data_IF_313577822103
#
_entry.id   IF_313577822103
#
_cell.length_a   1.000
_cell.length_b   1.000
_cell.length_c   1.000
_cell.angle_alpha   90.00
_cell.angle_beta   90.00
_cell.angle_gamma   90.00
#
_symmetry.space_group_name_H-M   'P 1'
#
loop_
_entity.id
_entity.type
_entity.pdbx_description
1 polymer ?
#
# COMPACT_ATOMS: atom_id res chain seq x y z
N UNK A 1 0.14 -77.17 -8.36
CA UNK A 1 0.07 -76.76 -6.91
C UNK A 1 1.55 -76.51 -6.58
N UNK A 2 2.03 -78.14 -7.04
CA UNK A 2 3.67 -78.56 -6.29
C UNK A 2 4.19 -77.19 -6.71
N UNK A 3 4.20 -76.40 -7.64
CA UNK A 3 5.58 -75.14 -7.99
C UNK A 3 4.96 -74.30 -7.39
N UNK A 4 3.95 -74.00 -6.87
CA UNK A 4 3.38 -72.61 -5.93
C UNK A 4 4.03 -72.70 -4.44
N UNK A 5 3.60 -74.23 -4.08
CA UNK A 5 4.58 -74.58 -2.61
C UNK A 5 5.85 -74.40 -2.82
N UNK A 6 6.42 -74.55 -3.71
CA UNK A 6 7.79 -74.67 -3.97
C UNK A 6 8.31 -73.13 -4.16
N UNK A 7 7.58 -72.27 -4.64
CA UNK A 7 7.86 -70.82 -4.57
C UNK A 7 7.75 -69.85 -3.34
N UNK A 8 6.60 -70.45 -2.59
CA UNK A 8 6.38 -70.37 -1.26
C UNK A 8 7.29 -70.63 0.31
N UNK A 9 8.11 -71.35 -0.33
CA UNK A 9 9.61 -72.49 0.46
C UNK A 9 10.24 -71.59 0.46
N UNK A 10 11.05 -71.19 -1.11
CA UNK A 10 11.92 -70.30 -1.33
C UNK A 10 11.93 -69.27 -0.48
N UNK A 11 10.95 -68.15 -0.68
CA UNK A 11 10.61 -66.86 -0.25
C UNK A 11 10.85 -67.23 1.74
N UNK A 12 10.64 -67.46 1.94
CA UNK A 12 10.57 -68.07 3.49
C UNK A 12 12.52 -68.18 3.97
N UNK A 13 13.18 -68.84 2.98
CA UNK A 13 14.35 -69.00 3.29
C UNK A 13 15.24 -67.80 2.93
N UNK A 14 14.83 -66.82 2.25
CA UNK A 14 15.58 -66.14 1.96
C UNK A 14 15.49 -64.71 3.42
N UNK A 15 14.68 -64.97 4.03
CA UNK A 15 15.00 -63.81 5.43
C UNK A 15 15.44 -63.73 6.87
N UNK A 16 16.46 -65.06 6.49
CA UNK A 16 17.42 -65.52 7.66
C UNK A 16 18.54 -64.70 7.88
N UNK A 17 19.23 -63.63 7.05
CA UNK A 17 20.37 -63.47 6.98
C UNK A 17 20.53 -61.82 7.57
N UNK A 18 20.52 -61.92 9.13
CA UNK A 18 20.56 -60.78 10.45
C UNK A 18 22.14 -60.95 10.15
N UNK A 19 23.11 -60.00 9.54
CA UNK A 19 24.17 -60.03 9.98
C UNK A 19 24.33 -59.11 11.24
N UNK A 20 24.34 -59.57 12.42
CA UNK A 20 24.99 -58.33 13.61
C UNK A 20 26.28 -57.54 13.38
N UNK A 21 25.86 -56.39 13.30
CA UNK A 21 26.99 -55.11 13.70
C UNK A 21 27.96 -54.94 14.75
N UNK A 22 28.76 -54.83 15.59
CA UNK A 22 29.68 -54.67 16.41
C UNK A 22 30.68 -53.51 16.33
N UNK A 23 30.89 -53.30 17.33
CA UNK A 23 31.70 -51.69 17.46
C UNK A 23 32.77 -52.41 18.51
N UNK A 24 34.37 -51.73 17.89
CA UNK A 24 35.59 -52.03 18.98
C UNK A 24 35.16 -50.56 19.88
N UNK A 25 35.22 -51.36 21.37
CA UNK A 25 35.31 -50.34 22.55
C UNK A 25 36.28 -49.06 22.36
N UNK A 26 35.68 -47.86 22.85
CA UNK A 26 36.62 -46.71 23.09
C UNK A 26 37.95 -46.68 23.66
N UNK A 27 38.55 -47.15 24.30
CA UNK A 27 39.80 -47.17 25.23
C UNK A 27 40.61 -47.68 24.54
N UNK A 28 41.25 -48.32 23.49
CA UNK A 28 42.44 -48.59 22.93
C UNK A 28 42.42 -49.45 21.16
N UNK A 29 43.30 -49.21 20.56
CA UNK A 29 43.44 -50.25 19.58
C UNK A 29 43.76 -52.12 19.94
N UNK A 30 42.81 -52.67 18.99
CA UNK A 30 43.01 -53.96 19.41
C UNK A 30 43.30 -54.59 18.29
N UNK A 31 43.46 -56.30 18.44
CA UNK A 31 44.34 -56.79 17.58
C UNK A 31 43.04 -57.78 16.50
N UNK A 32 42.81 -57.35 15.35
CA UNK A 32 42.32 -58.87 14.50
C UNK A 32 43.66 -60.40 14.50
N UNK A 33 42.95 -61.14 14.87
CA UNK A 33 43.62 -62.28 14.88
C UNK A 33 43.29 -63.78 13.37
N UNK A 34 43.98 -64.42 13.02
CA UNK A 34 43.76 -65.52 12.76
C UNK A 34 43.13 -66.22 12.96
N UNK A 35 43.61 -66.82 14.23
CA UNK A 35 42.70 -67.82 15.31
C UNK A 35 42.50 -67.29 16.58
N UNK A 36 41.73 -68.33 17.06
CA UNK A 36 40.54 -67.73 18.62
C UNK A 36 41.72 -67.73 20.08
N UNK A 37 42.76 -67.61 19.52
CA UNK A 37 43.76 -67.20 20.56
C UNK A 37 45.36 -66.24 20.16
N UNK A 38 45.24 -65.70 21.30
CA UNK A 38 46.46 -64.63 21.59
C UNK A 38 47.86 -65.16 20.72
N UNK A 39 48.42 -66.30 20.76
CA UNK A 39 49.16 -66.40 19.73
C UNK A 39 49.37 -66.50 18.28
N UNK A 40 47.64 -66.55 17.63
CA UNK A 40 47.30 -66.17 16.45
C UNK A 40 48.20 -64.80 15.69
N UNK A 41 48.28 -65.27 14.79
CA UNK A 41 49.14 -64.28 13.34
C UNK A 41 48.35 -62.52 13.57
N UNK A 42 48.70 -62.01 13.55
CA UNK A 42 47.83 -60.43 13.51
C UNK A 42 47.26 -60.45 11.99
N UNK A 43 46.27 -59.92 11.60
CA UNK A 43 45.87 -59.76 10.52
C UNK A 43 45.43 -58.53 10.40
N UNK A 44 45.36 -57.45 11.43
CA UNK A 44 45.17 -56.14 11.34
C UNK A 44 44.55 -55.29 12.71
N UNK A 45 45.09 -54.53 12.40
CA UNK A 45 45.15 -53.39 14.26
C UNK A 45 43.65 -52.67 13.78
N UNK A 46 42.60 -53.09 15.03
CA UNK A 46 41.24 -52.23 14.54
C UNK A 46 41.55 -50.75 16.04
N UNK A 47 40.99 -50.02 15.08
CA UNK A 47 41.21 -48.65 15.45
C UNK A 47 39.71 -48.74 16.77
N UNK A 48 39.76 -47.73 17.51
CA UNK A 48 37.81 -47.45 18.59
C UNK A 48 37.13 -47.25 17.84
N UNK A 49 36.33 -47.74 17.93
CA UNK A 49 34.48 -47.86 16.80
C UNK A 49 34.60 -48.32 15.21
N UNK A 50 35.78 -49.03 15.49
CA UNK A 50 35.88 -50.01 13.78
C UNK A 50 34.75 -50.45 14.16
N UNK A 51 33.55 -50.44 13.02
CA UNK A 51 32.37 -51.55 12.74
C UNK A 51 32.71 -52.90 12.51
N UNK A 52 31.93 -54.15 12.66
CA UNK A 52 32.37 -55.20 11.98
C UNK A 52 31.33 -55.88 12.44
N UNK A 53 31.34 -56.84 11.37
CA UNK A 53 30.02 -57.79 10.71
C UNK A 53 30.39 -58.91 12.03
N UNK A 54 29.52 -59.81 12.80
CA UNK A 54 29.62 -60.96 13.53
C UNK A 54 29.38 -61.88 12.50
N UNK A 55 30.55 -62.69 12.47
CA UNK A 55 29.90 -64.28 11.92
C UNK A 55 29.75 -65.39 12.79
N UNK A 56 30.30 -65.69 13.94
CA UNK A 56 30.33 -66.58 15.22
C UNK A 56 30.89 -66.03 16.21
N UNK A 57 30.31 -65.86 17.60
CA UNK A 57 30.70 -65.78 18.62
C UNK A 57 30.92 -67.43 19.68
N UNK A 58 32.19 -67.21 20.29
CA UNK A 58 32.15 -68.62 21.43
C UNK A 58 32.53 -68.15 22.47
N UNK A 59 31.32 -68.31 23.03
CA UNK A 59 31.14 -68.07 24.31
C UNK A 59 32.33 -68.47 25.50
N UNK A 60 32.94 -69.95 25.16
CA UNK A 60 33.83 -70.56 25.85
C UNK A 60 35.07 -70.00 25.95
N UNK A 61 35.84 -69.44 24.75
CA UNK A 61 37.03 -68.72 24.71
C UNK A 61 37.08 -67.58 24.75
N UNK A 62 35.50 -66.64 24.18
CA UNK A 62 35.44 -65.82 24.92
C UNK A 62 36.11 -64.69 23.32
N UNK A 63 36.32 -65.58 22.19
CA UNK A 63 36.54 -64.88 21.01
C UNK A 63 35.46 -64.63 19.85
N UNK A 64 35.19 -64.02 19.15
CA UNK A 64 34.06 -63.73 18.31
C UNK A 64 35.13 -63.68 16.91
N UNK A 65 34.36 -64.70 15.92
CA UNK A 65 34.67 -64.48 14.42
C UNK A 65 34.37 -63.74 14.08
N UNK A 66 34.86 -62.39 12.85
CA UNK A 66 34.29 -60.99 12.97
C UNK A 66 34.96 -60.60 10.99
N UNK A 67 34.23 -60.00 10.58
CA UNK A 67 34.51 -59.61 9.17
C UNK A 67 34.51 -58.20 9.05
N UNK A 68 35.64 -57.19 8.87
CA UNK A 68 35.82 -55.84 8.34
C UNK A 68 35.37 -55.34 7.28
N UNK A 69 34.53 -54.32 7.48
CA UNK A 69 34.53 -53.81 5.81
C UNK A 69 35.17 -53.79 4.87
N UNK A 70 36.72 -53.94 4.37
CA UNK A 70 37.47 -54.59 3.48
C UNK A 70 37.32 -55.97 3.48
N UNK A 71 36.24 -56.70 3.98
CA UNK A 71 36.01 -58.14 3.59
C UNK A 71 37.30 -59.16 4.73
N UNK A 72 38.10 -58.46 5.13
CA UNK A 72 39.09 -59.39 6.05
C UNK A 72 38.12 -60.45 6.92
N UNK A 73 38.33 -61.47 7.20
CA UNK A 73 37.64 -62.68 8.24
C UNK A 73 39.07 -62.25 8.97
N UNK A 74 38.58 -62.82 10.61
CA UNK A 74 39.33 -63.09 11.55
C UNK A 74 38.71 -62.75 13.14
N UNK A 75 39.32 -63.65 14.26
CA UNK A 75 39.01 -63.17 15.73
C UNK A 75 39.63 -62.31 16.22
N UNK A 76 38.35 -61.66 17.51
CA UNK A 76 38.85 -60.72 18.15
C UNK A 76 38.23 -61.02 19.46
N UNK A 77 38.64 -60.39 20.59
CA UNK A 77 37.91 -60.94 21.63
C UNK A 77 36.67 -60.17 22.36
N UNK A 78 35.64 -61.00 22.73
CA UNK A 78 34.09 -60.29 22.28
C UNK A 78 34.09 -59.49 23.57
N UNK A 79 35.04 -59.22 24.75
CA UNK A 79 35.12 -58.04 25.39
C UNK A 79 35.33 -56.94 25.18
N UNK A 80 36.05 -56.91 24.15
CA UNK A 80 36.18 -55.53 23.65
C UNK A 80 35.39 -55.03 22.70
N UNK A 81 34.18 -55.46 22.32
CA UNK A 81 32.92 -55.29 20.83
C UNK A 81 32.24 -54.95 22.19
N UNK A 82 31.52 -54.00 21.15
CA UNK A 82 29.91 -53.39 21.64
C UNK A 82 28.83 -53.27 20.90
N UNK A 83 27.59 -53.82 21.42
CA UNK A 83 26.37 -53.80 20.31
C UNK A 83 26.13 -52.42 19.66
N UNK A 84 26.92 -51.53 19.71
CA UNK A 84 26.18 -50.03 19.74
C UNK A 84 27.41 -49.62 19.29
N UNK A 85 27.33 -48.21 18.81
CA UNK A 85 28.71 -47.36 18.21
C UNK A 85 29.22 -46.40 19.48
N UNK A 86 30.44 -45.95 19.23
CA UNK A 86 31.04 -45.85 20.64
C UNK A 86 31.03 -44.27 21.04
N UNK A 87 31.13 -43.84 22.41
CA UNK A 87 30.44 -42.62 22.97
C UNK A 87 30.68 -41.02 22.02
N UNK A 88 31.88 -41.25 21.82
CA UNK A 88 32.81 -40.24 20.83
C UNK A 88 31.65 -40.09 19.42
N UNK A 89 31.00 -41.18 19.28
CA UNK A 89 30.29 -41.25 17.95
C UNK A 89 29.13 -40.03 18.08
N UNK A 90 28.21 -40.53 19.27
CA UNK A 90 27.16 -39.78 20.04
C UNK A 90 27.47 -38.76 20.46
N UNK A 91 27.98 -38.44 20.91
CA UNK A 91 29.08 -37.07 21.09
C UNK A 91 28.86 -36.05 19.76
N UNK A 92 29.69 -36.73 19.06
CA UNK A 92 30.23 -36.12 18.21
C UNK A 92 28.60 -35.34 16.65
N UNK A 93 27.65 -36.46 16.92
CA UNK A 93 26.36 -36.32 16.91
C UNK A 93 25.63 -35.34 17.29
N UNK A 94 25.98 -35.74 18.84
CA UNK A 94 25.12 -34.17 19.53
C UNK A 94 25.69 -32.90 18.98
N UNK A 95 26.81 -32.77 19.49
CA UNK A 95 27.66 -31.10 19.09
C UNK A 95 26.69 -30.87 17.66
N UNK A 96 26.64 -31.31 16.44
CA UNK A 96 26.61 -31.47 15.27
C UNK A 96 25.15 -30.83 15.69
N UNK A 97 24.38 -31.53 16.31
CA UNK A 97 23.28 -30.96 16.18
C UNK A 97 23.32 -29.72 16.97
N UNK A 98 23.82 -29.83 17.75
CA UNK A 98 23.95 -28.52 18.78
C UNK A 98 23.71 -27.31 18.00
N UNK A 99 25.15 -27.76 17.35
CA UNK A 99 25.67 -26.68 16.25
C UNK A 99 24.82 -26.27 15.65
N UNK A 100 24.17 -26.70 14.79
CA UNK A 100 22.73 -26.68 13.90
C UNK A 100 21.17 -25.72 14.43
N UNK A 101 20.96 -26.19 15.29
CA UNK A 101 19.87 -25.92 16.28
C UNK A 101 20.43 -24.16 16.79
N UNK A 102 21.54 -24.05 17.55
CA UNK A 102 22.23 -22.87 18.11
C UNK A 102 22.01 -22.07 16.45
N UNK A 103 22.58 -22.32 15.50
CA UNK A 103 22.20 -21.23 14.17
C UNK A 103 21.29 -21.25 13.99
N UNK A 104 20.06 -22.21 13.87
CA UNK A 104 18.87 -22.16 13.64
C UNK A 104 18.15 -20.94 14.36
N UNK A 105 18.57 -21.18 15.96
CA UNK A 105 17.91 -19.74 16.93
C UNK A 105 18.45 -18.40 16.32
N UNK A 106 19.92 -18.47 16.19
CA UNK A 106 20.38 -17.11 15.86
C UNK A 106 19.70 -16.83 14.43
N UNK A 107 19.20 -17.62 13.27
CA UNK A 107 18.95 -17.14 12.35
C UNK A 107 17.54 -16.85 12.49
N UNK A 108 16.89 -17.22 13.30
CA UNK A 108 14.96 -17.10 13.17
C UNK A 108 15.16 -15.76 14.44
N UNK A 109 16.10 -15.89 15.52
CA UNK A 109 15.92 -14.54 16.16
C UNK A 109 16.60 -13.13 15.53
N UNK A 110 17.58 -12.69 14.54
CA UNK A 110 17.53 -11.98 13.27
C UNK A 110 16.19 -11.92 12.68
N UNK A 111 15.79 -13.09 11.75
CA UNK A 111 14.27 -12.66 11.31
C UNK A 111 13.37 -12.16 11.93
N UNK A 112 13.39 -12.23 13.19
CA UNK A 112 12.23 -12.07 14.57
C UNK A 112 12.39 -10.35 14.24
N UNK A 113 13.86 -10.31 14.63
CA UNK A 113 14.28 -8.70 14.80
C UNK A 113 14.25 -7.62 13.33
N UNK A 114 14.50 -8.18 12.25
CA UNK A 114 14.45 -7.59 11.00
C UNK A 114 12.49 -7.37 10.84
N UNK A 115 11.86 -8.57 11.15
CA UNK A 115 10.54 -8.38 10.42
C UNK A 115 9.85 -7.36 11.60
N UNK A 116 10.11 -7.17 12.77
CA UNK A 116 9.68 -6.31 14.06
C UNK A 116 10.43 -4.74 13.33
N UNK A 117 11.35 -4.19 13.15
CA UNK A 117 11.91 -3.42 12.41
C UNK A 117 11.09 -3.05 10.79
N UNK A 118 10.98 -3.75 10.38
CA UNK A 118 9.99 -3.82 8.95
C UNK A 118 8.36 -3.09 9.21
N UNK A 119 8.00 -3.96 10.56
CA UNK A 119 6.73 -3.90 11.23
C UNK A 119 6.57 -2.38 11.79
N UNK A 120 7.44 -2.28 12.15
CA UNK A 120 7.46 -0.37 12.85
C UNK A 120 7.56 0.98 11.54
N UNK A 121 8.42 0.16 10.99
CA UNK A 121 8.37 1.00 9.39
C UNK A 121 7.22 1.47 8.58
N UNK A 122 6.47 0.22 8.42
CA UNK A 122 5.50 -0.59 7.73
C UNK A 122 4.58 0.58 8.45
N UNK A 123 4.05 0.39 9.48
CA UNK A 123 3.67 1.09 10.38
C UNK A 123 2.94 3.09 10.69
N UNK A 124 4.72 3.00 10.61
CA UNK A 124 5.03 4.65 10.47
C UNK A 124 4.49 5.12 8.96
N UNK A 125 4.90 4.59 8.14
CA UNK A 125 4.72 5.08 6.38
C UNK A 125 3.38 4.91 6.82
N UNK A 126 2.49 3.83 7.06
CA UNK A 126 1.09 3.91 6.88
C UNK A 126 0.62 5.07 7.74
N UNK A 127 1.06 5.36 8.55
CA UNK A 127 0.52 7.07 9.47
C UNK A 127 1.03 8.04 8.39
N UNK A 128 2.03 8.23 8.16
CA UNK A 128 2.21 8.97 7.12
C UNK A 128 1.46 9.92 5.67
N UNK A 129 0.82 7.56 5.37
CA UNK A 129 0.00 7.95 4.00
C UNK A 129 -1.10 8.44 4.57
N UNK A 130 -1.59 8.40 5.68
CA UNK A 130 -2.80 8.57 6.29
C UNK A 130 -2.77 9.99 6.63
N UNK A 131 -2.13 10.45 7.58
CA UNK A 131 -2.15 12.00 7.15
C UNK A 131 -1.77 12.96 5.97
N UNK A 132 -1.22 12.10 4.77
CA UNK A 132 -0.80 12.85 4.00
C UNK A 132 -2.24 13.07 2.57
N UNK A 133 -2.79 11.72 2.79
CA UNK A 133 -4.43 11.65 2.50
C UNK A 133 -5.51 12.77 3.05
N UNK A 134 -5.58 12.85 4.50
CA UNK A 134 -6.45 13.93 5.01
C UNK A 134 -6.08 15.37 5.21
N UNK A 135 -4.56 15.21 4.36
CA UNK A 135 -4.34 16.49 4.02
C UNK A 135 -5.05 16.79 2.84
N UNK A 136 -4.31 16.17 1.81
CA UNK A 136 -5.49 16.39 0.09
C UNK A 136 -6.55 16.03 0.10
N UNK A 137 -6.95 15.28 1.31
CA UNK A 137 -8.79 15.57 1.32
C UNK A 137 -9.25 16.60 1.30
N UNK A 138 -8.50 17.53 2.65
CA UNK A 138 -8.69 18.91 3.36
C UNK A 138 -8.61 19.97 2.11
N UNK A 139 -7.70 20.29 1.27
CA UNK A 139 -6.75 21.04 0.14
C UNK A 139 -8.13 20.90 -1.10
N UNK A 140 -8.23 19.55 -1.26
CA UNK A 140 -9.23 19.20 -2.05
C UNK A 140 -10.77 19.60 -2.20
N UNK A 141 -11.33 19.62 -1.06
CA UNK A 141 -12.34 20.01 -0.23
C UNK A 141 -11.93 22.21 -0.79
N UNK A 142 -11.08 22.29 0.13
CA UNK A 142 -11.07 23.63 0.05
C UNK A 142 -10.94 24.68 -1.86
N UNK A 143 -10.28 23.92 -2.10
CA UNK A 143 -10.21 23.78 -3.67
C UNK A 143 -11.40 24.22 -4.23
N UNK A 144 -12.62 23.22 -3.80
CA UNK A 144 -13.82 22.94 -4.65
C UNK A 144 -14.50 23.75 -4.30
N UNK A 145 -14.34 24.75 -3.03
CA UNK A 145 -15.53 25.38 -2.15
C UNK A 145 -14.84 26.43 -2.52
N UNK A 146 -13.01 27.18 -2.84
CA UNK A 146 -12.86 28.08 -3.45
C UNK A 146 -13.43 28.48 -5.14
N UNK A 147 -13.15 27.41 -5.60
CA UNK A 147 -13.78 27.63 -7.51
C UNK A 147 -15.05 27.86 -6.85
N UNK A 148 -16.23 26.96 -6.58
CA UNK A 148 -17.71 27.57 -6.44
C UNK A 148 -18.25 28.70 -5.82
N UNK A 149 -16.76 29.73 -4.95
CA UNK A 149 -17.14 31.10 -4.97
C UNK A 149 -16.60 31.75 -5.81
N UNK A 150 -15.56 31.63 -6.38
CA UNK A 150 -14.74 32.25 -7.87
C UNK A 150 -16.32 32.79 -8.86
N UNK A 151 -16.82 31.05 -9.49
CA UNK A 151 -17.54 31.76 -10.51
C UNK A 151 -19.01 32.01 -9.38
N UNK A 152 -19.51 31.85 -8.43
CA UNK A 152 -20.41 33.08 -7.77
C UNK A 152 -20.55 33.89 -7.67
N UNK A 153 -19.14 34.59 -7.38
CA UNK A 153 -18.61 36.18 -7.51
C UNK A 153 -18.35 36.39 -8.86
N UNK A 154 -17.83 35.77 -9.72
CA UNK A 154 -18.43 36.27 -10.86
C UNK A 154 -19.22 36.50 -11.48
N UNK A 155 -20.72 35.25 -11.21
CA UNK A 155 -21.71 36.05 -11.88
C UNK A 155 -22.09 36.96 -10.93
N UNK A 156 -21.80 37.53 -9.51
CA UNK A 156 -22.26 38.55 -8.80
C UNK A 156 -21.71 39.83 -9.55
N UNK A 157 -20.58 39.74 -9.85
CA UNK A 157 -20.30 40.79 -10.71
C UNK A 157 -20.40 41.35 -11.98
N UNK A 158 -21.11 40.11 -12.57
CA UNK A 158 -21.71 40.55 -13.83
C UNK A 158 -23.53 40.74 -13.91
N UNK A 159 -23.81 40.23 -13.08
CA UNK A 159 -24.80 41.11 -12.59
C UNK A 159 -25.05 42.60 -12.40
N UNK A 160 -23.97 42.94 -10.93
CA UNK A 160 -23.75 44.71 -11.35
C UNK A 160 -23.37 44.79 -11.91
N UNK A 161 -22.42 44.86 -13.00
CA UNK A 161 -22.27 45.26 -14.10
C UNK A 161 -23.53 45.54 -14.84
N UNK A 162 -24.77 44.99 -15.23
CA UNK A 162 -25.33 45.36 -16.10
C UNK A 162 -26.30 45.72 -15.13
N UNK A 163 -26.35 45.73 -14.03
CA UNK A 163 -27.37 47.23 -13.30
C UNK A 163 -27.06 48.42 -13.31
N UNK A 164 -25.28 48.31 -12.99
CA UNK A 164 -24.60 49.74 -13.48
C UNK A 164 -24.81 50.21 -15.16
N UNK A 165 -24.98 49.49 -15.97
CA UNK A 165 -25.39 49.88 -17.32
C UNK A 165 -26.92 50.14 -17.13
N UNK A 166 -27.81 49.64 -16.75
CA UNK A 166 -29.04 49.67 -17.02
C UNK A 166 -29.52 51.04 -15.79
N UNK A 167 -29.13 51.69 -14.71
CA UNK A 167 -28.95 52.28 -13.77
C UNK A 167 -28.48 54.05 -14.69
N UNK A 168 -27.45 53.68 -15.49
CA UNK A 168 -27.07 54.54 -16.52
C UNK A 168 -27.68 55.23 -17.64
N UNK A 169 -28.04 53.96 -18.29
CA UNK A 169 -28.88 54.17 -18.94
C UNK A 169 -30.95 54.97 -18.57
N UNK A 170 -30.97 54.46 -17.60
CA UNK A 170 -32.08 55.01 -16.81
C UNK A 170 -31.51 56.57 -16.38
N UNK A 171 -30.60 56.87 -16.21
CA UNK A 171 -30.05 58.22 -15.66
C UNK A 171 -30.25 59.11 -16.98
N UNK A 172 -29.54 58.71 -18.10
CA UNK A 172 -29.37 59.28 -19.29
C UNK A 172 -31.22 59.41 -20.02
N UNK A 173 -32.04 58.32 -19.37
CA UNK A 173 -33.55 58.55 -20.32
C UNK A 173 -34.15 59.88 -19.32
N UNK A 174 -33.98 59.88 -17.93
CA UNK A 174 -34.10 61.02 -17.05
C UNK A 174 -33.83 61.92 -17.74
N UNK A 175 -32.14 62.33 -17.36
CA UNK A 175 -32.02 63.55 -17.73
C UNK A 175 -32.51 64.31 -19.31
N UNK A 176 -31.96 63.35 -20.54
CA UNK A 176 -32.95 63.19 -21.63
C UNK A 176 -34.54 64.08 -21.57
N UNK A 177 -35.71 63.36 -20.92
CA UNK A 177 -36.56 63.51 -20.04
C UNK A 177 -36.75 65.07 -19.64
N UNK A 178 -35.98 65.16 -18.77
CA UNK A 178 -35.97 66.28 -18.03
C UNK A 178 -35.11 67.86 -19.19
N UNK A 179 -34.44 67.92 -20.04
CA UNK A 179 -34.02 68.49 -21.03
C UNK A 179 -35.40 68.52 -22.16
N UNK A 180 -36.12 67.47 -22.29
CA UNK A 180 -36.97 67.79 -22.94
C UNK A 180 -37.94 68.61 -22.75
N UNK A 181 -38.65 68.61 -21.16
CA UNK A 181 -39.28 69.55 -20.43
C UNK A 181 -38.92 70.27 -20.36
N UNK A 182 -37.70 70.74 -20.10
CA UNK A 182 -37.37 72.13 -20.29
C UNK A 182 -37.70 73.03 -21.65
N UNK A 183 -37.19 72.20 -22.65
CA UNK A 183 -37.45 72.89 -23.67
C UNK A 183 -38.89 73.06 -24.34
N UNK A 184 -39.68 71.89 -24.06
CA UNK A 184 -40.86 72.15 -24.28
C UNK A 184 -41.39 73.39 -23.42
N UNK A 185 -41.29 73.74 -22.15
CA UNK A 185 -41.54 74.84 -21.74
C UNK A 185 -41.48 75.89 -21.74
N UNK A 186 -39.79 76.25 -22.65
CA UNK A 186 -39.55 77.11 -23.46
C UNK A 186 -39.96 77.39 -24.63
N UNK A 187 -40.59 76.28 -25.41
CA UNK A 187 -41.23 76.67 -26.38
C UNK A 187 -42.92 77.12 -26.13
N UNK A 188 -43.26 76.91 -25.34
CA UNK A 188 -44.67 77.42 -25.10
C UNK A 188 -45.07 78.75 -24.70
N UNK A 189 -43.62 79.17 -23.81
CA UNK A 189 -43.39 80.61 -23.44
C UNK A 189 -43.31 81.22 -24.93
N UNK A 190 -42.35 80.98 -25.86
CA UNK A 190 -42.30 81.14 -26.93
C UNK A 190 -43.18 81.94 -28.10
N UNK A 191 -44.12 80.39 -27.92
CA UNK A 191 -45.35 80.18 -28.49
C UNK A 191 -46.67 81.26 -27.59
N UNK A 192 -46.79 81.01 -26.45
CA UNK A 192 -47.24 82.17 -25.87
C UNK A 192 -46.91 83.62 -25.88
N UNK A 193 -45.50 83.96 -26.33
CA UNK A 193 -45.19 85.24 -25.99
C UNK A 193 -45.14 85.51 -27.96
N UNK A 194 -45.23 84.83 -28.91
CA UNK A 194 -45.07 84.83 -29.79
C UNK A 194 -46.91 85.71 -30.67
N UNK A 195 -47.91 84.66 -29.84
CA UNK A 195 -49.42 84.72 -30.29
C UNK A 195 -49.58 85.94 -29.62
N UNK A 196 -49.29 86.18 -28.13
CA UNK A 196 -49.74 87.77 -27.46
C UNK A 196 -48.71 88.97 -28.17
N UNK A 197 -47.49 88.86 -28.85
CA UNK A 197 -47.10 89.56 -29.56
C UNK A 197 -47.90 90.00 -30.66
N UNK A 198 -48.31 89.11 -31.94
CA UNK A 198 -49.42 89.08 -32.70
C UNK A 198 -50.84 89.53 -32.75
N UNK A 199 -51.19 89.57 -31.90
CA UNK A 199 -52.40 89.95 -31.34
C UNK A 199 -52.32 91.59 -30.87
N UNK A 200 -50.91 91.90 -30.20
CA UNK A 200 -50.81 93.03 -30.00
C UNK A 200 -50.33 94.44 -31.29
N UNK A 201 -50.17 93.61 -31.92
CA UNK A 201 -49.96 94.01 -33.46
C UNK A 201 -51.00 94.47 -33.95
N UNK A 202 -52.08 93.39 -34.25
CA UNK A 202 -53.81 93.37 -35.14
C UNK A 202 -54.21 94.45 -33.95
N UNK A 203 -54.74 94.83 -32.53
CA UNK A 203 -54.96 95.57 -31.81
C UNK A 203 -54.76 96.64 -31.78
N UNK A 204 -53.03 96.91 -31.86
CA UNK A 204 -52.41 98.63 -32.05
C UNK A 204 -52.50 98.75 -33.78
N UNK A 205 -52.76 97.96 -34.63
CA UNK A 205 -53.02 98.60 -35.93
C UNK A 205 -54.81 98.86 -36.16
N UNK A 206 -56.06 97.86 -36.05
CA UNK A 206 -57.37 97.73 -35.44
C UNK A 206 -57.65 98.96 -34.69
N UNK A 207 -57.07 99.62 -33.44
CA UNK A 207 -58.05 100.34 -32.57
C UNK A 207 -57.80 102.17 -33.34
N UNK A 208 -56.88 102.14 -33.73
CA UNK A 208 -57.06 103.51 -34.47
C UNK A 208 -57.84 103.54 -35.11
N UNK A 209 -58.26 102.97 -36.19
CA UNK A 209 -59.39 103.04 -37.22
C UNK A 209 -60.58 102.40 -36.77
N UNK A 210 -61.09 102.26 -35.73
CA UNK A 210 -62.73 102.26 -34.84
C UNK A 210 -62.87 103.57 -34.22
N UNK A 211 -63.11 104.59 -35.29
CA UNK A 211 -64.02 105.98 -35.03
C UNK A 211 -65.31 105.61 -34.19
N UNK A 212 -65.14 105.81 -33.31
CA UNK A 212 -66.13 105.91 -32.03
C UNK A 212 -67.10 107.33 -32.10
N UNK A 213 -68.18 107.72 -33.31
CA UNK A 213 -68.52 108.55 -33.72
C UNK A 213 -69.55 108.73 -32.09
N UNK A 214 -69.55 109.34 -31.56
CA UNK A 214 -70.45 110.31 -30.79
C UNK A 214 -71.30 111.32 -31.57
N UNK A 215 -72.67 110.75 -31.50
CA UNK A 215 -73.52 111.94 -32.57
C UNK A 215 -74.04 112.82 -30.89
N UNK A 216 -73.74 113.99 -31.63
CA UNK A 216 -74.11 115.56 -31.24
C UNK A 216 -75.75 115.86 -31.59
N UNK A 217 -76.38 116.73 -31.16
CA UNK A 217 -77.67 117.66 -31.52
C UNK A 217 -79.21 116.51 -32.20
N UNK A 218 -80.13 117.10 -31.43
CA UNK A 218 -80.09 117.99 -30.38
C UNK A 218 -81.65 119.26 -31.69
N UNK A 219 -83.24 118.96 -30.89
CA UNK A 219 -84.31 119.68 -31.41
C UNK A 219 -85.12 119.05 -32.48
N UNK A 220 -86.43 119.57 -31.95
CA UNK A 220 -87.81 119.63 -32.28
C UNK A 220 -88.24 118.84 -33.49
N UNK A 221 -89.82 118.55 -32.94
CA UNK A 221 -90.90 119.22 -33.11
C UNK A 221 -92.31 119.13 -32.39
N UNK A 222 -93.46 119.36 -31.87
CA UNK A 222 -94.62 119.84 -31.80
C UNK A 222 -95.27 118.23 -30.44
#
# INVERSE_FOLDING_TARGET
MKKITALLTLLIISLSAQAQTIYITDSATYTLRSIESNKGRILRMLPSGTALTVISANKENGYSKVQTSDGTEGYVLSRFTLNQPINRWFLNKANKKLKILQQAVDQTQHELSQLKNHNTETLSSNQSLNKERDTLSKDLHDLRLTASNAVQLKHQRDQLQERVISVERELQQVKRQNQTLEDSTNQDWFLYGGILSLIGVILGFILPKLSWRRKTSNWDTF
#
